data_IF_087102434018
#
_entry.id   IF_087102434018
#
_cell.length_a   1.000
_cell.length_b   1.000
_cell.length_c   1.000
_cell.angle_alpha   90.00
_cell.angle_beta   90.00
_cell.angle_gamma   90.00
#
_symmetry.space_group_name_H-M   'P 1'
#
loop_
_entity.id
_entity.type
_entity.pdbx_description
1 polymer ?
#
# COMPACT_ATOMS: atom_id res chain seq x y z
N UNK A 1 9.66 13.08 -52.14
CA UNK A 1 10.27 12.11 -51.35
C UNK A 1 10.78 12.37 -50.90
N UNK A 2 12.36 12.84 -50.58
CA UNK A 2 12.95 13.05 -49.70
C UNK A 2 13.13 13.69 -48.34
N UNK A 3 11.65 14.60 -48.31
CA UNK A 3 11.62 15.53 -47.54
C UNK A 3 10.96 15.26 -46.49
N UNK A 4 9.69 13.76 -47.08
CA UNK A 4 8.94 12.92 -45.87
C UNK A 4 9.63 12.19 -45.36
N UNK A 5 10.79 11.75 -45.52
CA UNK A 5 11.77 10.78 -44.85
C UNK A 5 12.09 11.68 -43.67
N UNK A 6 12.69 12.96 -43.73
CA UNK A 6 13.55 13.49 -42.43
C UNK A 6 12.30 13.91 -41.84
N UNK A 7 10.75 14.05 -41.91
CA UNK A 7 10.27 14.27 -41.03
C UNK A 7 10.01 12.98 -40.40
N UNK A 8 9.35 11.72 -41.21
CA UNK A 8 9.56 10.48 -39.82
C UNK A 8 10.85 10.38 -39.11
N UNK A 9 12.08 10.49 -39.49
CA UNK A 9 13.18 10.20 -39.03
C UNK A 9 12.97 11.17 -37.74
N UNK A 10 12.98 12.34 -37.60
CA UNK A 10 12.78 13.52 -36.61
C UNK A 10 11.66 13.23 -35.44
N UNK A 11 10.45 12.65 -36.22
CA UNK A 11 9.32 12.05 -35.04
C UNK A 11 10.17 11.26 -34.37
N UNK A 12 10.76 9.94 -35.05
CA UNK A 12 11.31 8.82 -34.79
C UNK A 12 12.43 9.05 -33.35
N UNK A 13 13.47 10.17 -33.63
CA UNK A 13 14.19 11.05 -32.82
C UNK A 13 13.64 11.49 -31.54
N UNK A 14 12.36 11.90 -31.54
CA UNK A 14 11.86 12.72 -30.28
C UNK A 14 10.58 12.02 -29.85
N UNK A 15 10.48 10.51 -30.13
CA UNK A 15 9.87 9.41 -29.29
C UNK A 15 10.55 8.80 -28.16
N UNK A 16 11.70 9.24 -27.75
CA UNK A 16 12.03 8.59 -26.72
C UNK A 16 12.31 9.32 -25.36
N UNK A 17 11.38 10.08 -25.14
CA UNK A 17 11.04 11.40 -24.00
C UNK A 17 10.06 10.87 -23.35
N UNK A 18 10.22 10.82 -21.99
CA UNK A 18 9.19 10.60 -21.10
C UNK A 18 8.62 9.30 -20.50
N UNK A 19 9.26 8.18 -20.65
CA UNK A 19 9.07 7.14 -19.34
C UNK A 19 9.89 7.59 -18.22
N UNK A 20 9.26 8.68 -17.68
CA UNK A 20 9.59 8.83 -16.62
C UNK A 20 9.11 7.86 -15.60
N UNK A 21 9.78 6.92 -14.66
CA UNK A 21 8.90 6.30 -13.72
C UNK A 21 9.37 7.22 -12.43
N UNK A 22 7.85 7.66 -12.33
CA UNK A 22 7.63 8.31 -10.96
C UNK A 22 7.61 7.52 -9.66
N UNK A 23 9.06 8.19 -9.20
CA UNK A 23 8.77 7.74 -7.47
C UNK A 23 7.91 8.19 -6.79
N UNK A 24 7.00 7.79 -5.76
CA UNK A 24 6.02 7.94 -5.28
C UNK A 24 5.81 7.05 -3.72
N UNK A 25 6.10 7.85 -2.93
CA UNK A 25 6.18 7.56 -1.36
C UNK A 25 4.77 7.99 -0.69
N UNK A 26 4.06 7.05 0.82
CA UNK A 26 3.02 7.42 1.07
C UNK A 26 3.76 7.25 2.73
N UNK A 27 3.33 8.32 3.48
CA UNK A 27 3.67 8.54 4.73
C UNK A 27 2.05 7.91 5.83
N UNK A 28 2.11 7.05 6.72
CA UNK A 28 1.07 7.43 7.29
C UNK A 28 0.87 6.86 8.79
N UNK A 29 0.40 7.81 9.54
CA UNK A 29 0.37 7.68 11.19
C UNK A 29 -0.88 6.45 11.21
N UNK A 30 -0.01 5.36 12.22
CA UNK A 30 -1.29 4.49 12.55
C UNK A 30 -1.51 4.07 13.90
N UNK A 31 -0.95 4.91 14.89
CA UNK A 31 -0.90 4.83 15.74
C UNK A 31 0.10 4.82 16.75
N UNK A 32 0.09 5.06 18.11
CA UNK A 32 1.03 5.48 19.65
C UNK A 32 1.62 3.77 19.74
N UNK A 33 2.52 3.99 20.68
CA UNK A 33 3.91 2.53 21.08
C UNK A 33 3.24 2.29 22.20
N UNK A 34 4.06 1.72 23.35
CA UNK A 34 3.91 1.60 24.73
C UNK A 34 3.63 3.68 25.53
N UNK A 35 4.29 4.26 25.06
CA UNK A 35 3.64 5.61 25.74
C UNK A 35 3.38 6.71 24.14
N UNK A 36 2.84 7.48 24.65
CA UNK A 36 2.57 8.72 23.39
C UNK A 36 3.34 9.26 22.59
N UNK A 37 4.84 9.57 23.55
CA UNK A 37 5.66 9.99 22.91
C UNK A 37 6.52 9.03 21.36
N UNK A 38 6.09 7.30 21.96
CA UNK A 38 6.12 6.66 20.59
C UNK A 38 5.57 6.80 19.40
N UNK A 39 5.52 7.05 18.35
CA UNK A 39 4.20 7.84 16.78
C UNK A 39 5.03 6.80 15.95
N UNK A 40 4.11 5.96 15.56
CA UNK A 40 3.84 5.03 14.30
C UNK A 40 3.95 5.03 13.02
N UNK A 41 4.66 4.95 12.42
CA UNK A 41 4.69 5.33 10.74
C UNK A 41 4.81 3.96 10.33
N UNK A 42 4.06 3.93 9.00
CA UNK A 42 3.91 3.14 8.14
C UNK A 42 4.69 4.19 6.70
N UNK A 43 5.56 3.54 6.44
CA UNK A 43 6.08 4.47 5.38
C UNK A 43 5.96 3.31 3.53
N UNK A 44 5.46 4.01 2.43
CA UNK A 44 5.51 2.85 1.39
C UNK A 44 5.28 3.36 0.12
N UNK A 45 6.16 2.44 -0.43
CA UNK A 45 6.77 2.45 -1.81
C UNK A 45 4.83 2.91 -3.11
N UNK A 46 4.33 4.07 -3.18
CA UNK A 46 3.13 3.51 -4.31
C UNK A 46 3.86 3.71 -5.42
N UNK A 47 4.66 3.92 -5.74
CA UNK A 47 5.47 4.24 -7.64
C UNK A 47 6.06 3.07 -8.03
N UNK A 48 6.35 2.82 -9.51
CA UNK A 48 6.61 1.97 -9.88
C UNK A 48 8.29 1.87 -10.13
N UNK A 49 8.93 2.95 -9.79
CA UNK A 49 10.26 2.52 -9.56
C UNK A 49 10.73 2.65 -7.73
N UNK A 50 11.72 1.91 -7.68
CA UNK A 50 12.22 1.32 -5.83
C UNK A 50 12.86 2.85 -5.81
N UNK A 51 12.50 2.96 -4.47
CA UNK A 51 12.88 4.15 -3.95
C UNK A 51 14.59 3.79 -2.87
N UNK A 52 15.39 4.48 -2.58
CA UNK A 52 16.72 4.31 -2.02
C UNK A 52 16.54 5.67 -0.78
N UNK A 53 17.21 5.04 0.40
CA UNK A 53 17.38 6.53 1.45
C UNK A 53 16.15 7.15 1.87
N UNK A 54 15.22 6.53 2.58
CA UNK A 54 14.63 7.38 3.25
C UNK A 54 14.69 8.16 4.62
N UNK A 55 14.56 9.70 4.03
CA UNK A 55 15.23 10.45 4.85
C UNK A 55 14.11 11.46 5.55
N UNK A 56 13.92 11.12 6.64
CA UNK A 56 12.92 11.28 7.98
C UNK A 56 12.90 12.78 8.52
N UNK A 57 12.33 13.69 8.54
CA UNK A 57 12.09 15.42 8.93
C UNK A 57 11.05 15.22 9.80
N UNK A 58 11.62 15.86 10.89
CA UNK A 58 10.52 16.44 11.57
C UNK A 58 10.66 18.02 11.93
N UNK A 59 9.83 18.83 11.75
CA UNK A 59 9.51 20.16 11.83
C UNK A 59 10.47 21.21 10.79
N UNK A 60 10.77 20.22 9.60
CA UNK A 60 11.62 21.04 8.95
C UNK A 60 13.36 20.40 8.95
N UNK A 61 13.24 19.87 10.26
CA UNK A 61 14.84 19.38 10.61
C UNK A 61 15.07 17.61 10.44
N UNK A 62 16.12 17.48 9.91
CA UNK A 62 16.37 15.88 9.65
C UNK A 62 16.53 15.15 10.87
N UNK A 63 15.53 14.08 11.21
CA UNK A 63 15.87 13.45 12.26
C UNK A 63 16.12 12.19 12.08
N UNK A 64 16.07 11.35 10.90
CA UNK A 64 16.95 10.14 11.10
C UNK A 64 16.90 9.81 9.34
N UNK A 65 17.92 9.07 9.29
CA UNK A 65 18.50 8.82 7.81
C UNK A 65 17.76 7.41 7.61
N UNK A 66 17.07 6.44 7.20
CA UNK A 66 16.85 5.06 6.61
C UNK A 66 17.78 4.49 5.62
N UNK A 67 18.37 4.16 5.44
CA UNK A 67 19.44 3.20 4.81
C UNK A 67 19.23 2.06 3.99
N UNK A 68 18.28 1.96 3.37
CA UNK A 68 17.12 0.93 2.63
C UNK A 68 17.05 1.29 1.32
N UNK A 69 16.38 0.05 0.35
CA UNK A 69 15.91 -0.01 -0.59
C UNK A 69 14.58 -0.26 -0.56
N UNK A 70 12.98 -0.04 -0.88
CA UNK A 70 11.98 -0.04 -0.93
C UNK A 70 11.60 -0.38 -3.03
N UNK A 71 11.46 -1.63 -2.92
CA UNK A 71 10.26 -1.83 -4.16
C UNK A 71 9.31 -2.12 -4.46
N UNK A 72 8.55 -1.23 -5.24
CA UNK A 72 7.19 -1.04 -5.87
C UNK A 72 6.14 -1.65 -4.79
N UNK A 73 5.78 -1.37 -4.54
CA UNK A 73 4.14 -1.62 -3.46
C UNK A 73 4.90 -2.27 -2.22
N UNK A 74 6.10 -1.72 -1.94
CA UNK A 74 6.50 -2.39 -0.47
C UNK A 74 6.70 -1.59 0.09
N UNK A 75 6.38 -1.96 1.62
CA UNK A 75 6.65 -1.01 2.65
C UNK A 75 7.61 -1.12 4.05
N UNK A 76 7.49 -0.01 4.86
CA UNK A 76 8.30 -0.32 6.40
C UNK A 76 7.43 0.34 7.44
N UNK A 77 7.48 0.01 8.73
CA UNK A 77 7.33 0.26 9.68
C UNK A 77 8.49 1.09 10.83
N UNK A 78 8.10 2.21 11.26
CA UNK A 78 8.98 2.82 11.65
C UNK A 78 8.31 3.87 13.14
N UNK A 79 9.04 3.76 14.25
CA UNK A 79 8.66 4.33 15.22
C UNK A 79 9.92 5.83 15.23
N UNK A 80 8.69 6.87 15.64
CA UNK A 80 9.76 8.14 15.80
C UNK A 80 9.12 8.29 17.30
N UNK A 81 10.04 9.13 18.08
CA UNK A 81 9.82 9.75 19.83
C UNK A 81 10.19 11.55 19.35
N UNK A 82 8.90 11.60 19.41
CA UNK A 82 8.23 12.80 19.26
C UNK A 82 7.83 13.27 20.99
N UNK A 83 8.36 14.84 21.04
CA UNK A 83 8.02 15.38 22.41
C UNK A 83 6.54 15.66 22.29
N UNK A 84 5.46 15.71 23.07
CA UNK A 84 4.35 16.92 23.29
C UNK A 84 3.98 17.68 22.25
N UNK A 85 3.46 18.13 21.80
CA UNK A 85 3.02 19.02 20.71
C UNK A 85 2.38 19.03 19.31
N UNK A 86 2.13 19.78 18.30
CA UNK A 86 1.75 19.05 16.94
C UNK A 86 2.80 18.98 16.29
N UNK A 87 3.24 18.40 15.58
CA UNK A 87 4.20 18.05 14.76
C UNK A 87 4.63 17.48 12.96
N UNK A 88 5.03 18.06 12.21
CA UNK A 88 5.05 17.91 10.97
C UNK A 88 6.15 16.43 10.57
N UNK A 89 5.50 15.38 10.30
CA UNK A 89 6.75 14.48 9.88
C UNK A 89 6.59 14.64 8.26
N UNK A 90 7.66 14.45 7.82
CA UNK A 90 7.87 14.15 6.10
C UNK A 90 8.96 12.94 6.03
N UNK A 91 8.62 12.69 4.79
CA UNK A 91 9.32 12.13 4.19
C UNK A 91 9.69 12.35 2.77
N UNK A 92 11.49 12.49 2.76
CA UNK A 92 12.03 12.39 1.09
C UNK A 92 13.29 11.33 0.91
N UNK A 93 13.19 11.59 -0.17
CA UNK A 93 14.02 10.70 -0.88
C UNK A 93 14.90 11.03 -2.08
N UNK A 94 16.05 10.92 -2.80
CA UNK A 94 16.93 11.07 -3.66
C UNK A 94 16.41 11.45 -5.40
N UNK A 95 15.25 10.07 -5.48
CA UNK A 95 14.28 10.26 -6.52
C UNK A 95 13.19 11.51 -6.93
N UNK A 96 13.53 12.09 -5.43
CA UNK A 96 12.38 13.06 -5.36
C UNK A 96 10.81 12.73 -4.99
N UNK A 97 10.65 11.48 -4.25
CA UNK A 97 9.36 11.14 -4.05
C UNK A 97 9.22 12.21 -2.07
N UNK A 98 8.48 12.45 -1.83
CA UNK A 98 7.85 13.36 -1.15
C UNK A 98 6.02 12.78 -0.59
N UNK A 99 6.31 12.95 1.09
CA UNK A 99 5.31 12.84 1.58
C UNK A 99 5.30 13.36 3.34
N UNK A 100 4.25 14.20 3.67
CA UNK A 100 4.08 14.39 4.85
C UNK A 100 2.92 14.26 5.82
N UNK A 101 2.91 13.99 6.91
CA UNK A 101 2.02 13.89 7.77
C UNK A 101 2.07 14.76 9.22
N UNK A 102 0.66 14.85 9.11
CA UNK A 102 0.98 15.87 10.48
C UNK A 102 0.17 15.18 11.99
N UNK A 103 0.58 14.86 13.06
CA UNK A 103 0.80 14.34 14.19
C UNK A 103 0.93 15.03 15.59
N UNK A 104 -0.36 14.83 16.12
CA UNK A 104 -0.74 15.61 17.72
C UNK A 104 -0.06 14.57 18.75
N UNK A 105 0.99 14.98 19.44
CA UNK A 105 1.37 13.95 20.22
C UNK A 105 0.92 14.79 22.11
N UNK A 106 0.26 13.70 22.91
CA UNK A 106 0.32 14.37 23.75
C UNK A 106 1.14 14.24 24.91
N UNK A 107 1.01 15.02 25.71
CA UNK A 107 1.78 15.44 27.04
C UNK A 107 0.99 14.12 28.41
N UNK A 108 0.03 13.19 28.04
CA UNK A 108 -0.29 12.76 29.39
C UNK A 108 0.94 11.68 29.84
N UNK A 109 1.95 11.58 30.69
CA UNK A 109 2.63 10.72 30.87
C UNK A 109 2.47 9.39 31.04
N UNK A 110 1.12 9.28 31.42
CA UNK A 110 0.53 7.70 32.19
C UNK A 110 -0.80 7.56 31.07
N UNK A 111 -0.52 6.63 30.28
CA UNK A 111 -1.15 5.95 29.53
C UNK A 111 -1.72 4.92 30.94
N UNK A 112 -3.17 5.68 31.02
CA UNK A 112 -3.70 4.52 32.02
C UNK A 112 -4.32 3.37 31.63
N UNK A 113 -3.87 2.06 31.52
CA UNK A 113 -3.96 0.78 30.83
C UNK A 113 -5.38 0.16 31.56
N UNK A 114 -6.52 0.57 30.53
CA UNK A 114 -7.67 0.25 30.32
C UNK A 114 -7.61 -0.92 29.78
N UNK A 115 -7.75 -2.08 30.15
CA UNK A 115 -7.44 -3.24 29.08
C UNK A 115 -8.40 -3.01 28.45
N UNK A 116 -7.99 -3.51 27.05
CA UNK A 116 -9.02 -3.72 25.80
C UNK A 116 -10.14 -4.16 26.51
N UNK A 117 -11.25 -3.64 26.47
CA UNK A 117 -12.41 -4.39 26.58
C UNK A 117 -12.48 -5.65 25.36
N UNK A 118 -12.82 -6.63 26.09
CA UNK A 118 -12.40 -7.94 24.41
C UNK A 118 -13.77 -7.74 23.69
N UNK A 119 -13.70 -7.06 22.76
CA UNK A 119 -14.37 -7.29 21.72
C UNK A 119 -14.31 -8.72 21.09
N UNK A 120 -15.22 -9.59 21.54
CA UNK A 120 -15.62 -11.21 21.26
C UNK A 120 -16.26 -10.71 19.73
N UNK A 121 -15.00 -10.74 18.85
CA UNK A 121 -15.34 -11.16 17.88
C UNK A 121 -15.72 -12.61 17.53
N UNK A 122 -16.58 -12.76 17.80
CA UNK A 122 -17.32 -14.02 17.31
C UNK A 122 -16.88 -14.24 15.61
N UNK A 123 -15.67 -14.08 14.79
CA UNK A 123 -15.30 -14.96 13.79
C UNK A 123 -16.49 -16.07 13.19
N UNK A 124 -17.59 -15.13 12.94
CA UNK A 124 -18.70 -16.22 12.32
C UNK A 124 -18.16 -16.51 10.75
N UNK A 125 -16.83 -17.36 10.47
CA UNK A 125 -16.74 -17.84 9.41
C UNK A 125 -18.07 -18.98 9.05
N UNK A 126 -18.71 -18.41 8.34
CA UNK A 126 -20.17 -19.14 8.07
C UNK A 126 -20.58 -18.73 6.84
N UNK A 127 -20.06 -17.14 6.35
CA UNK A 127 -20.45 -17.22 4.69
C UNK A 127 -19.21 -17.64 3.89
N UNK A 128 -17.99 -17.82 3.79
CA UNK A 128 -16.94 -18.34 3.12
C UNK A 128 -17.44 -20.04 2.45
N UNK A 129 -17.53 -20.44 3.95
CA UNK A 129 -18.12 -22.15 3.57
C UNK A 129 -19.66 -22.38 2.43
N UNK A 130 -20.03 -21.28 3.24
CA UNK A 130 -21.96 -21.17 2.49
C UNK A 130 -21.50 -21.18 0.92
N UNK A 131 -20.99 -20.22 0.53
CA UNK A 131 -20.02 -19.70 -0.91
C UNK A 131 -19.38 -20.53 -1.92
N UNK A 132 -18.45 -21.63 -1.00
CA UNK A 132 -17.97 -22.67 -1.47
C UNK A 132 -18.77 -23.89 -1.89
N UNK A 133 -20.04 -23.94 -0.88
CA UNK A 133 -20.59 -25.28 -1.08
C UNK A 133 -21.36 -24.88 -2.12
N UNK A 134 -22.15 -23.71 -2.52
CA UNK A 134 -22.76 -23.78 -3.28
C UNK A 134 -22.18 -23.88 -4.74
N UNK A 135 -21.25 -23.49 -4.70
CA UNK A 135 -20.35 -23.01 -6.38
C UNK A 135 -19.97 -24.82 -6.46
N UNK A 136 -19.56 -25.40 -6.18
CA UNK A 136 -19.49 -27.31 -5.83
C UNK A 136 -21.02 -27.74 -6.61
N UNK A 137 -22.17 -26.94 -5.67
CA UNK A 137 -23.46 -28.44 -5.88
C UNK A 137 -23.77 -27.71 -7.67
N UNK A 138 -23.40 -26.40 -7.92
CA UNK A 138 -23.86 -26.03 -9.28
C UNK A 138 -22.88 -26.61 -10.22
N UNK A 139 -21.67 -26.56 -10.04
CA UNK A 139 -20.87 -27.12 -11.04
C UNK A 139 -21.31 -29.29 -10.99
N UNK A 140 -21.52 -29.75 -9.91
CA UNK A 140 -22.29 -30.88 -9.83
C UNK A 140 -23.42 -30.87 -10.66
N UNK A 141 -24.45 -30.28 -10.85
CA UNK A 141 -25.49 -30.23 -11.58
C UNK A 141 -25.50 -29.97 -13.50
N UNK A 142 -24.65 -29.58 -13.52
CA UNK A 142 -23.88 -29.04 -14.68
C UNK A 142 -23.49 -30.55 -14.98
N UNK A 143 -22.35 -30.72 -14.56
CA UNK A 143 -21.72 -32.32 -15.01
C UNK A 143 -23.08 -32.88 -15.28
N UNK A 144 -24.04 -33.05 -14.11
CA UNK A 144 -25.11 -34.08 -14.40
C UNK A 144 -26.02 -33.79 -15.36
N UNK A 145 -26.28 -32.53 -16.11
CA UNK A 145 -26.98 -32.32 -17.54
C UNK A 145 -26.21 -32.49 -18.61
N UNK A 146 -24.74 -32.30 -18.40
CA UNK A 146 -23.94 -32.93 -19.46
C UNK A 146 -24.06 -34.46 -19.55
N UNK A 147 -23.99 -35.50 -18.43
CA UNK A 147 -24.09 -36.78 -18.95
C UNK A 147 -24.76 -37.27 -19.03
N UNK A 148 -26.11 -36.82 -18.90
CA UNK A 148 -27.42 -37.18 -19.09
C UNK A 148 -27.89 -36.70 -20.68
N UNK A 149 -27.08 -36.95 -21.48
CA UNK A 149 -27.37 -36.80 -23.28
C UNK A 149 -29.14 -37.60 -22.90
N UNK A 150 -29.79 -36.68 -23.28
CA UNK A 150 -30.85 -37.61 -23.74
C UNK A 150 -30.95 -38.53 -24.67
N UNK A 151 -31.79 -40.21 -23.73
CA UNK A 151 -31.51 -40.70 -25.06
C UNK A 151 -32.59 -40.73 -25.54
N UNK A 152 -32.76 -39.58 -27.15
CA UNK A 152 -33.36 -40.04 -28.00
C UNK A 152 -33.54 -41.40 -28.55
N UNK A 153 -34.64 -42.31 -28.17
CA UNK A 153 -35.04 -43.51 -28.35
C UNK A 153 -35.81 -43.17 -29.90
N UNK A 154 -35.25 -42.91 -31.33
CA UNK A 154 -35.83 -43.21 -32.26
C UNK A 154 -36.23 -44.77 -32.53
N UNK A 155 -36.99 -45.08 -32.00
CA UNK A 155 -37.58 -46.48 -32.72
C UNK A 155 -38.82 -46.28 -33.17
#
# INVERSE_FOLDING_TARGET
MRKTVSITIMFFLLLPLTYSQEAEIELKHYGFGETPKEVNFRIRSLGEMAITNVDIYVDGKEYKELNLRLEPGRGIYTTLILEPGEHLVEVRTPEGAHDSEAVSVSSIENVVHIPPEEQVYSFTKTSGFKILLGLLLVSLVIVWILVEKPKLDLS
#
